data_IF_884382722348
#
_entry.id   IF_884382722348
#
_cell.length_a   1.000
_cell.length_b   1.000
_cell.length_c   1.000
_cell.angle_alpha   90.00
_cell.angle_beta   90.00
_cell.angle_gamma   90.00
#
_symmetry.space_group_name_H-M   'P 1'
#
loop_
_entity.id
_entity.type
_entity.pdbx_description
1 polymer ?
#
# COMPACT_ATOMS: atom_id res chain seq x y z
N UNK A 1 11.89 -8.13 -0.28
CA UNK A 1 13.16 -6.73 -0.53
C UNK A 1 13.82 -6.37 -0.10
N UNK A 2 12.87 -5.67 0.67
CA UNK A 2 13.60 -5.02 1.97
C UNK A 2 14.43 -5.22 3.08
N UNK A 3 13.56 -6.18 3.79
CA UNK A 3 14.71 -7.10 4.64
C UNK A 3 15.75 -8.08 3.81
N UNK A 4 15.50 -8.40 2.70
CA UNK A 4 16.81 -8.83 1.46
C UNK A 4 17.68 -7.79 1.49
N UNK A 5 18.16 -6.16 1.58
CA UNK A 5 18.65 -5.36 1.46
C UNK A 5 18.89 -4.45 2.42
N UNK A 6 19.02 -5.49 4.31
CA UNK A 6 19.63 -4.88 4.93
C UNK A 6 20.78 -5.28 5.28
N UNK A 7 21.70 -4.50 5.42
CA UNK A 7 23.25 -4.39 5.83
C UNK A 7 23.52 -5.80 6.29
N UNK A 8 24.83 -6.50 5.70
CA UNK A 8 24.95 -7.96 6.41
C UNK A 8 25.52 -7.30 8.10
N UNK A 9 26.36 -6.41 8.13
CA UNK A 9 26.91 -5.60 9.04
C UNK A 9 26.42 -5.34 10.20
N UNK A 10 24.88 -5.38 9.99
CA UNK A 10 23.82 -5.11 11.10
C UNK A 10 23.51 -6.62 11.99
N UNK A 11 23.74 -7.79 11.30
CA UNK A 11 22.60 -9.21 10.45
C UNK A 11 22.99 -9.61 12.51
N UNK A 12 23.83 -9.20 13.21
CA UNK A 12 23.93 -9.52 15.11
C UNK A 12 23.26 -8.69 15.89
N UNK A 13 23.28 -7.58 15.10
CA UNK A 13 22.41 -6.17 15.95
C UNK A 13 21.20 -6.43 16.20
N UNK A 14 20.31 -5.65 16.98
CA UNK A 14 18.84 -5.50 17.42
C UNK A 14 18.43 -4.93 15.92
N UNK A 15 19.47 -3.76 15.00
CA UNK A 15 18.88 -3.29 14.02
C UNK A 15 18.55 -3.90 12.73
N UNK A 16 19.13 -5.47 12.46
CA UNK A 16 18.67 -6.29 11.90
C UNK A 16 17.52 -6.84 11.48
N UNK A 17 16.58 -5.50 11.13
CA UNK A 17 15.28 -5.93 10.77
C UNK A 17 14.56 -4.18 10.23
N UNK A 18 13.49 -4.47 9.35
CA UNK A 18 12.69 -2.98 9.10
C UNK A 18 12.46 -2.08 10.27
N UNK A 19 12.77 -1.03 10.03
CA UNK A 19 12.33 0.16 11.16
C UNK A 19 11.07 0.11 11.55
N UNK A 20 10.05 -0.16 10.90
CA UNK A 20 8.77 -0.31 11.38
C UNK A 20 7.71 -0.88 10.39
N UNK A 21 6.56 -1.56 10.52
CA UNK A 21 5.34 -2.15 10.02
C UNK A 21 4.71 -1.43 9.10
N UNK A 22 4.74 0.35 8.66
CA UNK A 22 4.77 1.47 7.92
C UNK A 22 5.53 1.59 7.10
N UNK A 23 7.11 1.21 7.41
CA UNK A 23 8.22 1.26 6.32
C UNK A 23 8.22 -0.12 5.97
N UNK A 24 8.16 -1.07 6.74
CA UNK A 24 8.18 -2.43 5.70
C UNK A 24 6.59 -2.68 4.55
N UNK A 25 5.71 -2.02 5.21
CA UNK A 25 4.24 -1.77 4.12
C UNK A 25 4.73 -0.88 2.98
N UNK A 26 4.99 0.19 3.37
CA UNK A 26 5.81 0.87 2.14
C UNK A 26 6.40 0.48 1.14
N UNK A 27 7.27 -0.37 1.10
CA UNK A 27 8.13 -1.38 0.12
C UNK A 27 7.01 -2.37 0.00
N UNK A 28 6.46 -2.95 0.37
CA UNK A 28 5.59 -3.54 0.05
C UNK A 28 4.49 -3.33 -1.24
N UNK A 29 3.87 -1.98 -0.50
CA UNK A 29 2.45 -1.24 -1.72
C UNK A 29 3.95 -0.39 -2.64
N UNK A 30 4.87 -0.18 -2.84
CA UNK A 30 5.77 0.11 -3.81
C UNK A 30 5.43 -0.47 -5.07
N UNK A 31 5.61 -1.91 -4.86
CA UNK A 31 6.57 -2.78 -5.32
C UNK A 31 4.65 -2.92 -6.03
N UNK A 32 4.37 -3.44 -5.36
CA UNK A 32 2.53 -4.33 -5.70
C UNK A 32 1.66 -3.37 -6.61
N UNK A 33 1.74 -1.86 -5.44
CA UNK A 33 0.79 -0.97 -7.05
C UNK A 33 1.60 0.10 -7.46
N UNK A 34 2.36 0.69 -7.52
CA UNK A 34 3.09 1.82 -7.79
C UNK A 34 3.79 1.12 -8.79
N UNK A 35 4.27 -0.09 -8.86
CA UNK A 35 4.84 -0.54 -9.99
C UNK A 35 4.45 -1.51 -10.59
N UNK A 36 4.01 -2.60 -9.42
CA UNK A 36 3.20 -4.09 -10.44
C UNK A 36 1.50 -3.57 -10.93
N UNK A 37 1.12 -2.17 -10.58
CA UNK A 37 -0.15 -1.85 -11.09
C UNK A 37 -0.27 -1.14 -12.11
N UNK A 38 1.18 -0.70 -12.41
CA UNK A 38 1.45 0.62 -13.29
C UNK A 38 1.65 0.41 -14.54
N UNK A 39 0.86 1.26 -15.81
CA UNK A 39 1.13 0.93 -16.80
C UNK A 39 2.40 0.65 -17.87
N UNK A 40 3.27 1.12 -17.32
CA UNK A 40 4.79 0.19 -17.49
C UNK A 40 5.50 -1.07 -17.27
N UNK A 41 5.04 -0.92 -16.23
CA UNK A 41 5.25 -2.82 -16.23
C UNK A 41 4.30 -3.43 -16.85
N UNK A 42 2.90 -3.33 -17.15
CA UNK A 42 2.40 -3.93 -17.91
C UNK A 42 2.66 -3.87 -19.61
N UNK A 43 3.17 -3.18 -19.78
CA UNK A 43 4.18 -3.06 -21.28
C UNK A 43 4.71 -3.86 -21.39
N UNK A 44 5.87 -4.41 -20.40
CA UNK A 44 6.85 -5.81 -20.82
C UNK A 44 6.31 -6.72 -20.19
N UNK A 45 5.36 -6.63 -18.91
CA UNK A 45 4.67 -8.62 -18.63
C UNK A 45 3.47 -8.60 -19.40
N UNK A 46 2.56 -8.08 -19.72
CA UNK A 46 1.58 -8.19 -20.91
C UNK A 46 1.66 -9.14 -22.01
N UNK A 47 2.80 -9.08 -22.66
CA UNK A 47 2.84 -10.06 -23.68
C UNK A 47 3.25 -11.48 -23.44
N UNK A 48 4.11 -11.17 -22.13
CA UNK A 48 4.19 -12.53 -21.74
C UNK A 48 3.24 -13.59 -20.64
N UNK A 49 1.83 -12.38 -20.14
CA UNK A 49 1.24 -13.48 -19.11
C UNK A 49 0.38 -13.89 -20.50
N UNK A 50 -0.04 -12.72 -21.35
CA UNK A 50 -0.75 -13.58 -22.88
C UNK A 50 -0.59 -14.68 -23.29
N UNK A 51 1.05 -15.06 -23.22
CA UNK A 51 1.70 -16.03 -23.99
C UNK A 51 1.33 -17.32 -22.99
N UNK A 52 1.13 -17.17 -21.96
CA UNK A 52 1.31 -18.05 -20.72
C UNK A 52 -0.44 -18.35 -20.41
N UNK A 53 -1.41 -17.73 -21.01
CA UNK A 53 -2.78 -17.39 -20.82
C UNK A 53 -3.49 -17.37 -21.77
N UNK A 54 -2.95 -17.62 -23.21
CA UNK A 54 -3.66 -17.33 -24.24
C UNK A 54 -5.11 -17.51 -24.45
N UNK A 55 -5.92 -18.41 -24.14
CA UNK A 55 -7.63 -18.82 -23.62
C UNK A 55 -7.86 -17.63 -22.84
N UNK A 56 -7.38 -17.41 -21.60
CA UNK A 56 -8.46 -16.07 -20.78
C UNK A 56 -7.41 -15.10 -21.02
N UNK A 57 -7.55 -14.85 -22.22
CA UNK A 57 -6.53 -13.79 -22.39
C UNK A 57 -6.84 -13.04 -24.01
N UNK A 58 -7.75 -13.92 -24.83
CA UNK A 58 -8.21 -13.65 -25.69
C UNK A 58 -9.03 -12.54 -26.17
N UNK A 59 -8.90 -12.07 -27.18
CA UNK A 59 -9.39 -10.46 -27.10
C UNK A 59 -9.33 -9.61 -26.37
N UNK A 60 -8.41 -9.80 -25.21
CA UNK A 60 -8.32 -8.31 -24.10
C UNK A 60 -7.04 -7.97 -24.65
N UNK A 61 -7.05 -6.25 -24.30
CA UNK A 61 -6.20 -5.34 -25.09
C UNK A 61 -5.27 -5.55 -23.81
N UNK A 62 -3.96 -4.96 -24.02
CA UNK A 62 -2.98 -4.45 -22.66
C UNK A 62 -4.10 -3.01 -21.48
N UNK A 63 -4.40 -2.26 -22.87
CA UNK A 63 -5.18 -1.07 -21.73
C UNK A 63 -6.26 -1.86 -21.04
N UNK A 64 -7.33 -3.01 -21.81
CA UNK A 64 -8.65 -3.36 -21.16
C UNK A 64 -7.72 -3.91 -19.68
N UNK A 65 -6.63 -4.75 -19.99
CA UNK A 65 -5.91 -5.38 -19.15
C UNK A 65 -5.70 -4.51 -17.84
N UNK A 66 -4.84 -3.38 -17.81
CA UNK A 66 -4.47 -2.29 -16.84
C UNK A 66 -5.56 -1.79 -16.51
N UNK A 67 -6.58 -1.32 -16.92
CA UNK A 67 -8.54 -0.98 -15.85
C UNK A 67 -8.35 -1.95 -15.74
N UNK A 68 -8.23 -2.91 -16.16
CA UNK A 68 -9.45 -4.40 -15.23
C UNK A 68 -8.67 -4.33 -13.45
N UNK A 69 -7.42 -4.56 -13.33
CA UNK A 69 -6.64 -4.52 -12.35
C UNK A 69 -6.36 -3.54 -11.63
N UNK A 70 -6.64 -2.22 -12.31
CA UNK A 70 -6.98 -1.10 -11.08
C UNK A 70 -8.38 -0.86 -11.38
N UNK A 71 -9.19 -1.52 -11.39
CA UNK A 71 -10.71 -0.46 -10.86
C UNK A 71 -11.14 -1.03 -9.57
N UNK A 72 -11.80 0.44 -9.48
CA UNK A 72 -12.34 0.78 -7.85
C UNK A 72 -13.58 0.31 -7.72
N UNK A 73 -14.29 -0.17 -6.53
CA UNK A 73 -15.47 -0.40 -6.26
C UNK A 73 -15.25 -0.22 -4.28
N UNK A 74 -16.51 0.56 -3.71
CA UNK A 74 -16.71 0.20 -2.24
C UNK A 74 -16.89 -1.33 -2.02
N UNK A 75 -16.02 -2.11 -1.50
CA UNK A 75 -16.37 -3.30 -1.26
C UNK A 75 -16.10 -3.83 0.24
N UNK A 76 -16.79 -4.83 0.86
CA UNK A 76 -16.49 -5.30 2.27
C UNK A 76 -15.57 -5.61 2.84
N UNK A 77 -14.53 -6.48 1.91
CA UNK A 77 -13.47 -7.09 2.58
C UNK A 77 -11.78 -6.46 2.21
N UNK A 78 -11.19 -5.74 3.33
CA UNK A 78 -10.20 -4.70 3.59
C UNK A 78 -9.08 -5.32 2.32
N UNK A 79 -8.48 -6.54 2.58
CA UNK A 79 -7.83 -7.20 2.30
C UNK A 79 -7.86 -7.32 0.70
N UNK A 80 -9.23 -6.72 -0.04
CA UNK A 80 -9.71 -7.27 -1.30
C UNK A 80 -9.78 -5.90 -1.52
N UNK A 81 -9.80 -4.74 -0.99
CA UNK A 81 -10.04 -3.63 -1.49
C UNK A 81 -9.00 -2.68 -2.53
N UNK A 82 -9.41 -1.86 -3.14
CA UNK A 82 -9.00 -1.54 -4.15
C UNK A 82 -7.74 0.23 -3.51
N UNK A 83 -7.12 0.83 -3.89
CA UNK A 83 -6.18 1.63 -3.51
C UNK A 83 -6.83 2.64 -3.22
N UNK A 84 -7.74 3.41 -3.81
CA UNK A 84 -8.80 4.39 -3.46
C UNK A 84 -9.44 4.31 -2.41
N UNK A 85 -9.78 3.15 -2.08
CA UNK A 85 -11.38 2.37 -0.77
C UNK A 85 -9.98 1.95 0.34
N UNK A 86 -9.00 1.21 0.13
CA UNK A 86 -8.67 0.62 0.95
C UNK A 86 -7.94 1.07 2.42
N UNK A 87 -7.76 2.98 1.93
CA UNK A 87 -7.40 3.68 3.20
C UNK A 87 -9.06 3.75 4.30
N UNK A 88 -10.18 3.64 3.49
CA UNK A 88 -11.22 3.83 4.02
C UNK A 88 -11.24 2.79 5.14
N UNK A 89 -11.45 1.95 4.95
CA UNK A 89 -11.18 0.66 5.61
C UNK A 89 -10.50 0.69 6.94
N UNK A 90 -9.22 1.36 6.89
CA UNK A 90 -8.04 1.33 8.11
C UNK A 90 -8.26 2.76 9.05
N UNK A 91 -9.03 3.88 8.41
CA UNK A 91 -9.48 4.97 8.73
C UNK A 91 -10.64 4.65 9.78
N UNK A 92 -11.61 3.50 9.75
CA UNK A 92 -12.78 3.15 10.06
C UNK A 92 -12.64 2.56 11.17
N UNK A 93 -11.18 1.30 11.70
CA UNK A 93 -10.63 0.54 12.62
C UNK A 93 -9.87 1.71 13.87
N UNK A 94 -9.01 2.66 12.78
CA UNK A 94 -8.12 3.32 14.00
C UNK A 94 -9.78 3.96 14.31
N UNK A 95 -10.37 4.79 14.45
CA UNK A 95 -11.76 5.39 14.83
C UNK A 95 -12.23 4.47 15.93
N UNK A 96 -12.60 2.92 15.73
CA UNK A 96 -13.03 2.49 16.63
C UNK A 96 -12.04 1.72 17.41
N UNK A 97 -11.02 1.70 17.48
CA UNK A 97 -10.14 1.54 18.70
C UNK A 97 -9.72 2.50 19.35
N UNK A 98 -9.68 3.99 18.87
CA UNK A 98 -9.43 4.68 19.72
C UNK A 98 -10.63 5.24 20.44
N UNK A 99 -12.18 5.40 19.77
CA UNK A 99 -13.69 4.69 20.48
C UNK A 99 -13.24 3.94 22.32
N UNK A 100 -12.80 2.41 21.67
CA UNK A 100 -12.92 1.21 22.37
C UNK A 100 -11.42 1.89 23.50
N UNK A 101 -10.61 2.35 23.29
CA UNK A 101 -9.51 2.51 24.35
C UNK A 101 -9.84 3.67 25.01
N UNK A 102 -10.87 4.98 24.60
CA UNK A 102 -11.06 5.97 25.27
C UNK A 102 -12.69 5.32 26.21
N UNK A 103 -13.00 4.69 26.24
CA UNK A 103 -14.34 4.11 26.33
C UNK A 103 -15.57 4.92 26.37
N UNK A 104 -15.46 5.45 24.99
CA UNK A 104 -16.31 5.94 24.52
C UNK A 104 -17.32 4.79 23.54
N UNK A 105 -16.77 3.37 23.33
CA UNK A 105 -17.24 2.83 22.85
C UNK A 105 -17.44 1.48 23.77
N UNK A 106 -18.37 0.44 24.22
CA UNK A 106 -18.40 -0.88 25.03
C UNK A 106 -18.33 -1.91 23.37
N UNK A 107 -17.42 -2.66 23.70
CA UNK A 107 -17.14 -3.88 23.00
C UNK A 107 -18.52 -4.83 22.50
N UNK A 108 -19.61 -4.27 23.35
CA UNK A 108 -20.80 -5.59 22.30
C UNK A 108 -21.44 -4.65 21.63
N UNK A 109 -21.07 -3.19 21.19
CA UNK A 109 -21.85 -2.30 20.81
C UNK A 109 -20.81 -1.90 19.13
N UNK A 110 -19.61 -2.71 18.93
CA UNK A 110 -18.40 -2.76 18.01
C UNK A 110 -19.14 -3.13 17.05
N UNK A 111 -20.54 -4.42 16.70
CA UNK A 111 -20.76 -4.61 15.28
C UNK A 111 -21.58 -3.53 14.45
N UNK A 112 -22.31 -2.70 15.25
CA UNK A 112 -23.64 -1.59 14.63
C UNK A 112 -22.35 -0.88 14.44
N UNK A 113 -21.40 -0.05 15.41
CA UNK A 113 -20.60 0.80 15.34
C UNK A 113 -19.57 0.65 13.70
N UNK A 114 -19.39 -1.07 13.25
CA UNK A 114 -18.61 -1.40 12.46
C UNK A 114 -19.68 -0.47 11.30
N UNK A 115 -20.91 -1.24 11.41
CA UNK A 115 -21.95 -1.28 10.56
C UNK A 115 -22.30 0.27 9.93
N UNK A 116 -22.20 1.09 11.05
CA UNK A 116 -22.49 2.14 10.56
C UNK A 116 -21.53 3.20 10.03
N UNK A 117 -20.22 2.91 10.15
CA UNK A 117 -18.79 3.40 9.87
C UNK A 117 -18.65 2.85 8.75
N UNK A 118 -18.79 1.65 8.37
CA UNK A 118 -18.48 1.16 6.64
C UNK A 118 -20.22 1.73 5.94
N UNK A 119 -21.38 2.18 6.00
CA UNK A 119 -21.66 3.01 5.87
C UNK A 119 -21.47 4.18 5.82
N UNK A 120 -20.95 5.15 6.64
CA UNK A 120 -20.46 6.85 6.48
C UNK A 120 -19.07 6.62 5.24
N UNK A 121 -18.72 5.74 5.20
CA UNK A 121 -17.03 5.91 4.54
C UNK A 121 -17.40 5.22 3.34
N UNK A 122 -17.70 3.90 3.07
CA UNK A 122 -17.89 3.21 1.65
C UNK A 122 -19.54 3.05 1.15
N UNK A 123 -20.38 3.39 1.89
CA UNK A 123 -21.67 3.18 1.28
C UNK A 123 -22.17 2.23 1.67
N UNK A 124 -21.57 1.23 1.75
CA UNK A 124 -22.12 -0.06 1.85
C UNK A 124 -22.00 -0.99 3.88
N UNK A 125 -23.26 -1.65 3.89
CA UNK A 125 -23.38 -2.31 5.04
C UNK A 125 -22.71 -4.16 5.30
N UNK A 126 -22.09 -4.67 5.96
CA UNK A 126 -21.87 -6.20 5.99
C UNK A 126 -23.36 -6.73 6.07
N UNK A 127 -23.85 -7.56 5.40
CA UNK A 127 -24.67 -8.34 5.67
C UNK A 127 -24.65 -9.54 7.13
N UNK A 128 -23.45 -9.35 7.50
CA UNK A 128 -23.21 -10.78 8.76
C UNK A 128 -22.00 -9.80 9.18
N UNK A 129 -21.78 -10.63 10.90
CA UNK A 129 -20.35 -10.06 11.34
C UNK A 129 -19.11 -10.72 10.48
N UNK A 130 -19.49 -11.83 10.37
CA UNK A 130 -18.20 -12.32 9.74
C UNK A 130 -17.34 -11.45 8.23
N UNK A 131 -18.25 -10.94 7.80
CA UNK A 131 -18.27 -9.69 6.89
C UNK A 131 -17.94 -8.62 7.12
N UNK A 132 -18.00 -8.24 8.48
CA UNK A 132 -18.22 -6.93 9.14
C UNK A 132 -17.02 -6.79 10.35
N UNK A 133 -17.52 -6.82 11.82
CA UNK A 133 -16.59 -6.70 12.71
C UNK A 133 -15.46 -7.61 12.80
N UNK A 134 -16.12 -9.25 12.54
CA UNK A 134 -15.06 -10.58 12.90
C UNK A 134 -14.11 -10.54 11.47
N UNK A 135 -14.17 -9.82 10.45
CA UNK A 135 -13.26 -10.10 8.87
C UNK A 135 -11.61 -10.04 9.78
N UNK A 136 -11.54 -9.53 10.49
CA UNK A 136 -9.63 -9.20 10.36
C UNK A 136 -9.76 -9.86 11.88
N UNK A 137 -8.60 -10.42 11.92
CA UNK A 137 -7.33 -11.39 13.02
C UNK A 137 -7.17 -10.25 13.89
N UNK A 138 -6.76 -9.18 13.61
CA UNK A 138 -6.01 -8.34 14.32
C UNK A 138 -6.58 -8.11 15.72
N UNK A 139 -7.30 -8.12 16.52
CA UNK A 139 -8.36 -7.46 17.51
C UNK A 139 -7.90 -8.73 18.25
N UNK A 140 -8.23 -10.12 18.01
CA UNK A 140 -8.39 -11.42 18.51
C UNK A 140 -6.70 -11.69 18.65
N UNK A 141 -5.83 -11.22 18.23
CA UNK A 141 -4.59 -11.37 18.02
C UNK A 141 -3.82 -10.58 19.11
N UNK A 142 -4.78 -9.37 19.46
CA UNK A 142 -4.35 -8.20 20.43
C UNK A 142 -3.60 -6.84 19.81
N UNK A 143 -3.55 -7.55 18.52
CA UNK A 143 -2.96 -6.15 18.00
C UNK A 143 -3.65 -4.77 17.66
N UNK A 144 -3.50 -3.82 19.07
CA UNK A 144 -4.19 -2.61 18.48
C UNK A 144 -3.57 -1.57 18.14
N UNK A 145 -3.61 -0.99 17.55
CA UNK A 145 -2.90 0.56 17.11
C UNK A 145 -1.83 0.19 15.73
N UNK A 146 -2.48 -1.36 15.40
CA UNK A 146 -1.25 -1.54 14.08
C UNK A 146 -2.13 -1.29 12.92
N UNK A 147 -3.61 -0.94 12.74
CA UNK A 147 -4.23 -1.11 11.46
C UNK A 147 -3.66 0.48 10.56
N UNK A 148 -3.50 1.41 11.34
CA UNK A 148 -2.70 2.62 10.89
C UNK A 148 -1.39 2.61 10.42
N UNK A 149 -1.02 1.86 10.47
CA UNK A 149 0.65 1.17 9.88
C UNK A 149 0.71 0.85 8.66
N UNK A 150 -0.40 0.29 8.05
CA UNK A 150 -1.21 -0.17 6.98
C UNK A 150 -0.99 0.87 5.73
N UNK A 151 -2.16 2.23 6.17
CA UNK A 151 -2.37 2.95 5.50
C UNK A 151 -0.85 4.20 5.59
N UNK A 152 -0.24 4.40 6.72
CA UNK A 152 0.90 5.44 6.70
C UNK A 152 2.20 4.44 5.43
N UNK A 153 2.21 3.17 5.69
CA UNK A 153 2.87 2.25 4.51
C UNK A 153 2.26 3.07 2.87
N UNK A 154 0.83 3.07 2.88
CA UNK A 154 0.59 3.80 1.60
C UNK A 154 0.75 5.28 1.37
N UNK A 155 1.25 5.89 2.51
CA UNK A 155 1.42 7.63 1.98
C UNK A 155 3.32 7.41 1.89
N UNK A 156 3.80 6.70 2.67
CA UNK A 156 5.62 7.04 2.51
C UNK A 156 6.11 6.21 1.26
N UNK A 157 5.09 4.90 0.70
CA UNK A 157 5.72 4.73 -0.51
C UNK A 157 5.41 5.53 -1.87
N UNK A 158 4.24 6.29 -1.46
CA UNK A 158 4.44 7.59 -2.81
C UNK A 158 5.44 8.59 -2.73
N UNK A 159 5.32 8.53 -0.99
CA UNK A 159 6.68 9.98 -0.96
C UNK A 159 7.83 9.17 -1.10
N UNK A 160 8.66 8.28 -0.75
CA UNK A 160 9.41 7.65 -1.91
C UNK A 160 9.45 7.11 -3.12
N UNK A 161 8.64 7.44 -4.11
CA UNK A 161 8.16 7.26 -5.61
C UNK A 161 8.85 8.53 -6.16
N UNK A 162 8.06 9.51 -5.42
CA UNK A 162 8.41 11.20 -5.95
C UNK A 162 10.00 10.79 -5.87
N UNK A 163 10.69 10.64 -4.94
CA UNK A 163 12.05 10.71 -4.68
C UNK A 163 13.06 10.29 -5.41
N UNK A 164 12.23 8.73 -6.19
CA UNK A 164 13.22 7.58 -7.08
C UNK A 164 12.92 8.37 -8.51
N UNK A 165 11.77 8.91 -8.89
CA UNK A 165 11.43 9.65 -10.50
C UNK A 165 12.54 10.92 -10.16
N UNK A 166 12.53 11.78 -9.24
CA UNK A 166 13.60 12.63 -9.18
C UNK A 166 15.09 12.08 -9.72
N UNK A 167 15.42 11.29 -8.60
CA UNK A 167 16.99 10.77 -8.78
C UNK A 167 16.71 9.84 -10.01
N UNK A 168 16.05 9.29 -10.48
CA UNK A 168 16.03 8.05 -11.98
C UNK A 168 15.23 8.97 -12.93
N UNK A 169 15.53 9.83 -13.40
CA UNK A 169 14.69 10.30 -14.81
C UNK A 169 14.31 9.37 -15.33
N UNK A 170 14.86 8.14 -15.97
CA UNK A 170 14.82 7.65 -16.77
C UNK A 170 13.72 6.23 -16.26
N UNK A 171 13.39 6.58 -14.97
CA UNK A 171 12.96 5.18 -14.04
C UNK A 171 11.67 4.60 -14.77
N UNK A 172 10.63 5.45 -15.14
CA UNK A 172 9.19 4.47 -16.52
C UNK A 172 9.84 3.70 -17.56
N UNK A 173 10.75 4.39 -18.68
CA UNK A 173 11.25 3.67 -19.36
C UNK A 173 12.00 2.34 -19.00
N UNK A 174 13.05 2.52 -17.67
CA UNK A 174 13.35 1.19 -17.64
C UNK A 174 12.55 0.22 -16.71
N UNK A 175 11.10 0.20 -16.63
CA UNK A 175 10.52 -0.38 -15.68
C UNK A 175 10.25 -0.80 -16.95
N UNK A 176 9.08 -0.08 -18.18
CA UNK A 176 8.54 -0.64 -19.43
C UNK A 176 10.38 -1.30 -19.98
N UNK A 177 11.33 -1.63 -19.79
CA UNK A 177 11.93 -2.55 -20.28
C UNK A 177 12.47 -3.57 -19.65
N UNK A 178 11.68 -3.34 -18.20
CA UNK A 178 11.91 -4.95 -17.39
C UNK A 178 12.70 -4.62 -16.54
N UNK A 179 13.45 -3.42 -16.61
CA UNK A 179 14.62 -3.25 -15.77
C UNK A 179 14.30 -2.59 -14.19
N UNK A 180 14.79 -3.21 -13.17
CA UNK A 180 14.54 -2.93 -11.93
C UNK A 180 15.86 -2.47 -10.98
N UNK A 181 16.97 -2.65 -11.51
CA UNK A 181 18.26 -2.89 -10.93
C UNK A 181 18.91 -1.15 -10.50
N UNK A 182 18.30 -0.54 -10.96
CA UNK A 182 18.49 1.06 -10.59
C UNK A 182 17.81 1.46 -8.91
N UNK A 183 16.70 1.47 -9.75
CA UNK A 183 15.42 1.77 -8.61
C UNK A 183 15.93 0.66 -7.07
N UNK A 184 15.94 -0.49 -7.53
CA UNK A 184 16.26 -1.46 -6.31
C UNK A 184 17.28 -1.26 -5.51
N UNK A 185 18.55 -0.26 -6.72
CA UNK A 185 19.92 -0.43 -6.09
C UNK A 185 20.19 1.47 -5.22
N UNK A 186 19.00 2.15 -5.78
CA UNK A 186 18.81 3.56 -4.82
C UNK A 186 17.76 3.00 -3.76
N UNK A 187 16.90 2.32 -3.78
CA UNK A 187 16.16 1.77 -2.28
C UNK A 187 17.07 0.97 -1.80
N UNK A 188 18.01 0.03 -1.92
CA UNK A 188 19.02 -0.35 -1.55
C UNK A 188 20.13 0.59 -0.82
N UNK A 189 20.67 1.66 -0.89
CA UNK A 189 20.91 3.11 -0.32
C UNK A 189 20.80 3.62 0.27
N UNK A 190 19.50 3.35 -0.17
CA UNK A 190 18.80 5.13 0.69
C UNK A 190 18.25 4.63 1.96
N UNK A 191 17.48 3.47 1.78
CA UNK A 191 16.53 2.83 2.56
C UNK A 191 16.90 1.62 2.74
N UNK A 192 17.33 0.52 2.40
CA UNK A 192 17.24 -1.01 2.85
C UNK A 192 18.37 -1.01 4.07
N UNK A 193 19.69 -0.51 3.02
CA UNK A 193 20.72 -0.92 4.16
C UNK A 193 20.85 -0.23 5.52
N UNK A 194 19.86 0.40 6.06
CA UNK A 194 19.79 1.06 7.32
C UNK A 194 19.09 0.19 8.45
N UNK A 195 18.12 -0.56 8.11
CA UNK A 195 17.35 -2.01 8.70
C UNK A 195 16.46 -0.77 9.74
N UNK A 196 16.46 -1.11 11.09
CA UNK A 196 16.24 -0.15 11.73
C UNK A 196 17.15 0.84 12.36
N UNK A 197 18.24 1.09 11.59
CA UNK A 197 19.23 1.93 12.38
C UNK A 197 18.50 3.59 13.03
N UNK A 198 17.76 4.01 12.26
CA UNK A 198 16.68 5.16 12.42
C UNK A 198 15.37 4.71 13.01
N UNK A 199 14.98 5.70 13.71
CA UNK A 199 13.42 5.91 13.64
C UNK A 199 12.77 6.09 12.76
N UNK A 200 11.73 5.51 12.48
CA UNK A 200 11.07 6.31 11.49
C UNK A 200 10.47 7.39 10.82
N UNK A 201 10.22 8.69 12.03
CA UNK A 201 10.19 9.47 11.46
C UNK A 201 11.00 10.16 10.93
N UNK A 202 12.19 9.71 11.22
CA UNK A 202 13.83 10.06 10.81
C UNK A 202 14.48 9.33 9.60
N UNK A 203 14.00 8.46 9.40
CA UNK A 203 14.04 7.38 8.42
C UNK A 203 13.38 7.71 7.22
N UNK A 204 12.42 8.51 7.13
CA UNK A 204 11.27 8.99 6.11
C UNK A 204 11.65 10.47 5.94
N UNK A 205 12.14 11.38 7.18
CA UNK A 205 12.65 12.58 7.00
C UNK A 205 14.28 12.49 6.20
N UNK A 206 14.87 11.62 6.09
CA UNK A 206 16.50 11.33 5.61
C UNK A 206 16.37 11.10 4.22
N UNK A 207 15.06 10.74 3.84
CA UNK A 207 14.55 10.04 2.36
C UNK A 207 13.72 10.96 1.48
N UNK A 208 13.13 11.39 2.31
CA UNK A 208 12.30 12.64 1.50
C UNK A 208 12.60 13.59 1.69
N UNK A 209 13.29 14.23 2.67
CA UNK A 209 13.05 15.93 2.99
C UNK A 209 12.15 16.22 4.21
N UNK A 210 11.36 15.67 4.29
CA UNK A 210 9.84 16.12 4.87
C UNK A 210 9.78 14.83 5.90
N UNK A 211 8.76 15.06 6.68
CA UNK A 211 7.91 14.81 7.19
C UNK A 211 6.65 13.26 6.51
N UNK A 212 5.91 12.65 7.24
CA UNK A 212 4.94 12.11 6.55
C UNK A 212 4.12 12.56 6.44
N UNK A 213 3.40 12.95 5.04
CA UNK A 213 2.78 14.05 4.39
C UNK A 213 1.66 12.87 3.22
N UNK A 214 0.13 13.39 3.53
CA UNK A 214 -0.48 12.54 2.68
C UNK A 214 -0.41 13.20 1.19
N UNK A 215 0.02 14.41 0.58
CA UNK A 215 0.05 15.27 -0.15
C UNK A 215 0.50 14.69 -1.79
N UNK A 216 1.61 13.38 -2.04
CA UNK A 216 2.29 12.98 -2.77
C UNK A 216 1.38 11.37 -3.07
N UNK A 217 0.81 10.74 -2.16
CA UNK A 217 -0.60 9.81 -2.63
C UNK A 217 -1.55 10.63 -3.14
N UNK A 218 -2.08 11.46 -2.42
CA UNK A 218 -3.33 12.32 -3.65
C UNK A 218 -2.56 12.44 -4.58
N UNK A 219 -2.05 12.90 -4.86
CA UNK A 219 -1.10 13.31 -6.46
C UNK A 219 -1.16 12.59 -7.75
N UNK A 220 -0.86 11.12 -6.68
CA UNK A 220 -0.71 9.42 -7.22
C UNK A 220 -2.39 9.40 -7.73
N UNK A 221 -2.84 9.33 -6.73
CA UNK A 221 -3.91 8.50 -6.63
C UNK A 221 -4.73 9.52 -7.91
N UNK A 222 -4.62 10.46 -7.56
CA UNK A 222 -5.40 11.87 -8.79
C UNK A 222 -5.23 11.45 -10.26
N UNK A 223 -3.70 11.48 -10.14
CA UNK A 223 -3.28 11.52 -11.68
C UNK A 223 -3.51 9.94 -12.16
N UNK A 224 -3.21 8.83 -11.60
CA UNK A 224 -3.62 7.48 -12.13
C UNK A 224 -5.07 7.58 -12.43
N UNK A 225 -5.78 7.60 -11.10
CA UNK A 225 -7.25 7.52 -11.59
C UNK A 225 -7.56 8.43 -12.38
N UNK A 226 -7.70 9.81 -12.61
CA UNK A 226 -8.21 10.22 -13.74
C UNK A 226 -7.45 9.71 -15.53
N UNK A 227 -6.52 9.74 -15.09
CA UNK A 227 -6.05 8.81 -16.16
C UNK A 227 -7.51 7.85 -17.07
N UNK A 228 -7.20 7.08 -15.81
CA UNK A 228 -8.17 4.99 -16.14
C UNK A 228 -9.90 5.32 -16.31
N UNK A 229 -10.36 6.88 -15.31
CA UNK A 229 -11.87 6.64 -15.50
C UNK A 229 -12.40 7.85 -16.73
N UNK A 230 -10.75 8.84 -17.05
CA UNK A 230 -11.58 10.37 -17.87
C UNK A 230 -12.36 11.22 -16.60
N UNK A 231 -11.77 11.06 -15.52
CA UNK A 231 -12.82 12.34 -14.86
C UNK A 231 -12.49 13.78 -14.59
#
# INVERSE_FOLDING_TARGET
MYEQGIAQSLRRFPQATGASMAIHESQSRMWENIVGRSRPFWKFFYPKIKAIFPSQLNGISEETFYKGINKVEPSLIRVEADEATYNLHIMLRLELEIALMEGSLAVKDLPEAWNSRMKDYLGIVPPTNREGVLQDVHWSSGLFGYFPTYALGNLISAQIWEKLNQAIPSLESQIEAGKFDEMLGWLRTNLHRHGAKFEPQVMVKRITGTGISPEPYMRYLTQKFTDIYGL
#
